data_IF_376079140669
#
_entry.id   IF_376079140669
#
_cell.length_a   1.000
_cell.length_b   1.000
_cell.length_c   1.000
_cell.angle_alpha   90.00
_cell.angle_beta   90.00
_cell.angle_gamma   90.00
#
_symmetry.space_group_name_H-M   'P 1'
#
loop_
_entity.id
_entity.type
_entity.pdbx_description
1 polymer ?
#
# COMPACT_ATOMS: atom_id res chain seq x y z
N UNK A 1 0.53 1.63 -12.67
CA UNK A 1 1.26 0.69 -12.82
C UNK A 1 1.28 -0.49 -12.66
N UNK A 2 1.75 -1.53 -13.21
CA UNK A 2 1.14 -3.05 -12.85
C UNK A 2 1.16 -3.04 -11.33
N UNK A 3 -0.04 -3.65 -10.96
CA UNK A 3 -0.32 -4.83 -9.68
C UNK A 3 1.14 -5.45 -9.23
N UNK A 4 1.61 -5.03 -8.06
CA UNK A 4 2.73 -6.37 -7.73
C UNK A 4 2.12 -6.76 -6.39
N UNK A 5 2.27 -8.57 -6.67
CA UNK A 5 2.15 -9.36 -5.48
C UNK A 5 2.98 -9.30 -4.39
N UNK A 6 2.54 -9.54 -3.51
CA UNK A 6 3.35 -9.46 -2.73
C UNK A 6 3.97 -11.06 -1.55
N UNK A 7 4.74 -10.95 -0.79
CA UNK A 7 4.78 -12.47 0.68
C UNK A 7 4.48 -11.31 1.98
N UNK A 8 3.18 -11.74 2.14
CA UNK A 8 2.72 -10.82 3.86
C UNK A 8 2.25 -11.51 3.83
N UNK A 9 1.72 -11.37 5.78
CA UNK A 9 0.77 -11.97 6.51
C UNK A 9 -0.25 -10.97 6.57
N UNK A 10 -0.52 -9.80 6.05
CA UNK A 10 -1.39 -8.80 5.86
C UNK A 10 -1.27 -8.20 4.09
N UNK A 11 -0.34 -8.06 3.52
CA UNK A 11 -0.83 -7.21 2.35
C UNK A 11 -0.62 -8.42 0.96
N UNK A 12 -1.50 -8.47 0.51
CA UNK A 12 -1.50 -9.26 -0.94
C UNK A 12 -0.58 -8.77 -2.11
N UNK A 13 -1.15 -7.19 -2.37
CA UNK A 13 -1.08 -6.93 -3.44
C UNK A 13 -0.48 -5.38 -3.66
N UNK A 14 0.06 -4.74 -4.17
CA UNK A 14 0.51 -3.22 -3.97
C UNK A 14 0.39 -2.65 -5.75
N UNK A 15 -0.28 -1.46 -6.01
CA UNK A 15 -0.25 -1.32 -6.77
C UNK A 15 0.34 0.65 -6.81
N UNK A 16 0.88 0.82 -7.48
CA UNK A 16 1.59 2.86 -7.23
C UNK A 16 1.07 3.38 -8.77
N UNK A 17 0.72 4.73 -8.16
CA UNK A 17 0.20 5.53 -9.49
C UNK A 17 1.08 6.78 -9.13
N UNK A 18 2.28 6.87 -10.35
CA UNK A 18 3.14 7.50 -9.41
C UNK A 18 3.18 9.02 -9.92
N UNK A 19 2.03 8.89 -11.18
CA UNK A 19 1.93 10.82 -11.62
C UNK A 19 0.88 11.29 -10.48
N UNK A 20 0.39 10.40 -9.71
CA UNK A 20 -0.76 11.21 -8.99
C UNK A 20 0.07 10.57 -7.12
N UNK A 21 0.74 10.18 -6.72
CA UNK A 21 1.59 9.14 -5.83
C UNK A 21 0.22 8.63 -5.06
N UNK A 22 -0.25 7.71 -5.61
CA UNK A 22 -1.55 6.97 -4.59
C UNK A 22 -0.99 5.54 -4.95
N UNK A 23 -0.95 5.51 -3.47
CA UNK A 23 -0.47 3.95 -3.28
C UNK A 23 -1.66 3.35 -3.04
N UNK A 24 -1.93 2.11 -4.07
CA UNK A 24 -3.08 0.84 -3.22
C UNK A 24 -2.83 -0.28 -3.15
N UNK A 25 -3.53 -0.52 -1.65
CA UNK A 25 -3.03 -1.73 -1.52
C UNK A 25 -4.35 -2.50 -1.20
N UNK A 26 -4.05 -3.80 -1.64
CA UNK A 26 -5.14 -5.00 -1.31
C UNK A 26 -4.53 -5.63 -0.43
N UNK A 27 -5.12 -5.74 0.76
CA UNK A 27 -5.03 -6.56 1.78
C UNK A 27 -5.76 -8.16 1.77
N UNK A 28 -4.99 -8.79 2.55
CA UNK A 28 -5.56 -10.34 2.48
C UNK A 28 -7.17 -10.92 3.45
N UNK A 29 -7.33 -9.67 3.38
CA UNK A 29 -8.91 -9.81 3.72
C UNK A 29 -9.78 -9.48 2.65
N UNK A 30 -8.94 -9.16 1.71
CA UNK A 30 -9.78 -8.44 0.29
C UNK A 30 -10.26 -6.97 0.38
N UNK A 31 -9.98 -6.43 1.34
CA UNK A 31 -9.95 -4.82 1.86
C UNK A 31 -9.21 -4.34 0.40
N UNK A 32 -9.35 -3.17 0.42
CA UNK A 32 -8.94 -2.19 -0.92
C UNK A 32 -8.83 -0.49 -0.83
N UNK A 33 -7.85 -0.71 0.32
CA UNK A 33 -7.65 0.71 0.68
C UNK A 33 -6.62 1.70 -0.13
N UNK A 34 -6.89 3.20 -1.13
CA UNK A 34 -6.01 3.96 -1.78
C UNK A 34 -5.40 4.78 -0.29
N UNK A 35 -4.20 5.14 -0.72
CA UNK A 35 -3.56 6.45 -0.12
C UNK A 35 -2.84 7.12 -1.23
N UNK A 36 -3.01 8.78 -0.63
CA UNK A 36 -2.94 9.72 -2.01
C UNK A 36 -1.72 10.39 -1.04
N UNK A 37 -1.20 10.82 -2.01
CA UNK A 37 0.67 11.79 -1.13
C UNK A 37 1.21 11.17 -1.10
N UNK A 38 1.39 9.53 -1.00
CA UNK A 38 2.46 9.06 -0.95
C UNK A 38 3.68 9.09 -1.75
N UNK A 39 4.61 9.51 -1.51
CA UNK A 39 6.15 9.80 -2.01
C UNK A 39 6.34 8.46 -2.89
N UNK A 40 7.18 8.49 -4.25
CA UNK A 40 8.27 7.03 -4.52
C UNK A 40 8.59 6.53 -3.95
N UNK A 41 9.44 7.03 -2.90
CA UNK A 41 10.57 6.53 -2.28
C UNK A 41 9.67 5.66 -1.26
N UNK A 42 8.57 5.69 -1.10
CA UNK A 42 7.48 4.61 0.02
C UNK A 42 7.13 3.48 -1.05
N UNK A 43 6.80 3.57 -2.10
CA UNK A 43 6.51 2.72 -2.93
C UNK A 43 7.70 1.72 -3.15
N UNK A 44 8.91 2.54 -3.11
CA UNK A 44 10.26 1.27 -3.63
C UNK A 44 10.66 1.06 -1.78
N UNK A 45 10.66 1.69 -1.16
CA UNK A 45 10.88 1.19 0.43
C UNK A 45 9.81 -0.09 1.09
N UNK A 46 8.65 -0.10 0.54
CA UNK A 46 7.91 -1.20 0.28
C UNK A 46 8.31 -1.89 -0.11
N UNK A 47 8.52 -2.17 -1.35
CA UNK A 47 8.77 -3.59 -1.96
C UNK A 47 10.25 -3.88 -1.98
N UNK A 48 10.80 -3.24 -1.43
CA UNK A 48 12.31 -3.62 -0.93
C UNK A 48 12.18 -4.03 1.11
N UNK A 49 11.50 -4.01 1.51
CA UNK A 49 11.02 -4.36 2.74
C UNK A 49 11.17 -6.12 3.15
N UNK A 50 11.70 -6.19 4.00
CA UNK A 50 11.85 -7.39 4.52
C UNK A 50 10.54 -7.62 5.00
N UNK A 51 9.78 -6.99 6.10
CA UNK A 51 8.75 -7.27 6.80
C UNK A 51 7.51 -5.94 5.65
N UNK A 52 7.14 -6.06 4.29
CA UNK A 52 6.14 -5.58 4.25
C UNK A 52 4.88 -4.89 4.92
N UNK A 53 4.41 -5.92 5.51
CA UNK A 53 3.12 -5.40 6.53
C UNK A 53 3.79 -4.64 7.47
N UNK A 54 4.78 -4.57 8.00
CA UNK A 54 5.28 -3.34 9.14
C UNK A 54 5.86 -2.35 8.79
N UNK A 55 6.48 -2.19 7.67
CA UNK A 55 7.28 -1.27 6.59
C UNK A 55 5.60 -0.17 6.20
N UNK A 56 4.46 -0.63 5.39
CA UNK A 56 3.35 -0.22 5.89
C UNK A 56 2.80 0.66 6.78
N UNK A 57 2.31 -0.44 7.79
CA UNK A 57 2.23 0.18 8.86
C UNK A 57 3.07 1.66 9.20
N UNK A 58 4.16 0.90 9.93
CA UNK A 58 5.04 2.35 10.24
C UNK A 58 4.91 3.65 9.47
N UNK A 59 5.27 3.38 8.00
CA UNK A 59 5.80 4.82 7.46
C UNK A 59 4.50 4.99 6.22
N UNK A 60 3.25 4.57 6.28
CA UNK A 60 1.78 4.98 5.53
C UNK A 60 0.72 4.91 6.30
N UNK A 61 0.63 3.92 6.94
CA UNK A 61 -0.43 4.10 7.74
C UNK A 61 -0.21 4.95 8.53
N UNK A 62 0.45 5.02 9.39
CA UNK A 62 0.71 5.89 11.04
C UNK A 62 1.26 7.45 10.33
N UNK A 63 1.52 7.76 9.33
CA UNK A 63 2.00 8.71 8.87
C UNK A 63 0.81 10.11 8.56
N UNK A 64 -0.76 9.58 8.61
CA UNK A 64 -1.33 10.30 8.22
C UNK A 64 -1.66 10.58 7.13
N UNK A 65 -1.46 10.13 6.25
CA UNK A 65 -1.68 10.14 4.62
C UNK A 65 -3.51 10.01 4.47
N UNK A 66 -3.66 11.05 3.67
CA UNK A 66 -5.27 10.67 3.34
C UNK A 66 -5.29 9.39 2.87
N UNK A 67 -7.07 8.83 2.73
CA UNK A 67 -6.70 7.62 2.18
C UNK A 67 -8.58 7.17 2.22
N UNK A 68 -9.13 6.34 1.25
CA UNK A 68 -10.02 5.57 1.35
C UNK A 68 -10.45 4.18 1.07
N UNK A 69 -11.15 3.61 1.54
CA UNK A 69 -11.71 2.11 1.47
C UNK A 69 -12.54 2.36 -0.61
N UNK A 70 -11.58 1.16 -1.51
CA UNK A 70 -12.26 1.50 -2.36
C UNK A 70 -12.93 0.18 -3.03
N UNK A 71 -12.45 -0.55 -2.15
CA UNK A 71 -13.29 -1.97 -2.05
C UNK A 71 -12.72 -3.44 -0.99
N UNK A 72 -13.74 -4.36 -1.33
CA UNK A 72 -13.50 -5.79 -0.56
C UNK A 72 -14.70 -5.28 0.14
N UNK A 73 -14.64 -6.38 1.67
CA UNK A 73 -15.70 -6.60 2.83
C UNK A 73 -14.50 -5.82 3.94
N UNK A 74 -15.32 -4.28 4.40
CA UNK A 74 -15.09 -3.64 5.32
C UNK A 74 -15.28 -3.91 6.63
#
# INVERSE_FOLDING_TARGET
MERQYVRSSNLNSVRYEEEIMMLEIVFNSGAVYQYSGVPPYHFIGLMNAASKGRYFDRFIRKMGYRYQQVGGMG
#
